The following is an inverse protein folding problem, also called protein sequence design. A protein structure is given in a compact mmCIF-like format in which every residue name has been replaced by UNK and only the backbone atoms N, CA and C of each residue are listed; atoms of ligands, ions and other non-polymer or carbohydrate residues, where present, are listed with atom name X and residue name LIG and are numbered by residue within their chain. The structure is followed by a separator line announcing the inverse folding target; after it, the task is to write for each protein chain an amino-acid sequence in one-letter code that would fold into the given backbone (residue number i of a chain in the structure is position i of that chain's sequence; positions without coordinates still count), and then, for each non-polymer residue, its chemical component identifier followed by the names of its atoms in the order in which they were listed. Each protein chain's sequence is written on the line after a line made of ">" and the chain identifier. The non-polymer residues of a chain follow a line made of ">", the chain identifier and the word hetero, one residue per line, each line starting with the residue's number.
data_IF_304907362215
#
_entry.id   IF_304907362215
#
_cell.length_a   1.000
_cell.length_b   1.000
_cell.length_c   1.000
_cell.angle_alpha   90.00
_cell.angle_beta   90.00
_cell.angle_gamma   90.00
#
_symmetry.space_group_name_H-M   'P 1'
#
loop_
_entity.id
_entity.type
_entity.pdbx_description
1 polymer ?
#
# COMPACT_ATOMS: atom_id res chain seq x y z
N UNK A 1 -33.20 -65.96 -21.23
CA UNK A 1 -32.40 -64.92 -20.09
C UNK A 1 -31.54 -65.01 -19.67
N UNK A 2 -30.56 -64.51 -19.64
CA UNK A 2 -29.90 -63.69 -19.96
C UNK A 2 -28.11 -64.04 -19.64
N UNK A 3 -27.07 -63.84 -20.53
CA UNK A 3 -26.24 -63.10 -20.71
C UNK A 3 -24.84 -63.66 -21.76
N UNK A 4 -24.74 -63.56 -22.83
CA UNK A 4 -23.25 -62.73 -22.84
C UNK A 4 -23.26 -61.17 -23.50
N UNK A 5 -21.65 -60.53 -24.12
CA UNK A 5 -20.41 -60.28 -23.23
C UNK A 5 -20.09 -58.81 -23.87
N UNK A 6 -19.13 -58.29 -23.61
CA UNK A 6 -18.67 -56.57 -23.84
C UNK A 6 -18.03 -56.66 -25.46
N UNK A 7 -18.61 -55.72 -25.96
CA UNK A 7 -18.13 -54.86 -27.29
C UNK A 7 -16.97 -53.97 -26.96
N UNK A 8 -16.10 -53.92 -27.04
CA UNK A 8 -14.61 -52.72 -27.62
C UNK A 8 -15.34 -51.49 -29.06
N UNK A 9 -15.13 -50.38 -28.51
CA UNK A 9 -15.16 -49.21 -29.89
C UNK A 9 -13.74 -49.05 -29.94
N UNK A 10 -13.04 -49.00 -30.92
CA UNK A 10 -11.84 -48.46 -31.32
C UNK A 10 -12.15 -47.12 -31.56
N UNK A 11 -11.04 -46.59 -31.60
CA UNK A 11 -10.60 -44.62 -32.36
C UNK A 11 -10.21 -44.72 -33.63
N UNK A 12 -10.62 -44.27 -34.20
CA UNK A 12 -10.02 -44.08 -35.70
C UNK A 12 -9.06 -42.69 -35.68
N UNK A 13 -7.67 -43.08 -36.10
CA UNK A 13 -6.95 -42.31 -36.17
C UNK A 13 -7.38 -41.76 -38.07
N UNK A 14 -7.46 -40.34 -37.58
CA UNK A 14 -7.68 -39.29 -38.74
C UNK A 14 -6.34 -38.17 -39.14
N UNK A 15 -5.44 -38.17 -40.20
CA UNK A 15 -4.60 -37.36 -40.38
C UNK A 15 -5.08 -36.18 -41.12
N UNK A 16 -4.48 -34.83 -41.22
CA UNK A 16 -3.98 -34.29 -41.64
C UNK A 16 -3.33 -32.91 -41.84
N UNK A 17 -2.38 -32.32 -41.61
CA UNK A 17 -1.62 -31.51 -41.79
C UNK A 17 -2.06 -29.74 -41.47
N UNK A 18 -1.71 -28.95 -41.20
CA UNK A 18 -1.33 -27.63 -40.97
C UNK A 18 0.59 -27.00 -41.08
N UNK A 19 0.51 -26.27 -42.32
CA UNK A 19 1.49 -25.71 -42.88
C UNK A 19 2.43 -24.76 -41.60
N UNK A 20 3.83 -25.17 -41.13
CA UNK A 20 5.12 -24.47 -40.74
C UNK A 20 5.62 -23.49 -41.52
N UNK A 21 5.28 -22.24 -41.37
CA UNK A 21 6.51 -21.24 -42.19
C UNK A 21 7.43 -21.42 -41.20
N UNK A 22 8.48 -21.67 -41.79
CA UNK A 22 10.21 -20.81 -41.53
C UNK A 22 10.69 -19.96 -40.38
N UNK A 23 11.11 -20.30 -39.53
CA UNK A 23 12.21 -18.86 -39.44
C UNK A 23 13.41 -19.40 -38.99
N UNK A 24 14.78 -19.30 -38.97
CA UNK A 24 16.15 -19.66 -39.20
C UNK A 24 16.42 -20.10 -37.98
N UNK A 25 17.06 -21.02 -37.87
CA UNK A 25 18.07 -21.19 -36.84
C UNK A 25 19.84 -20.92 -37.38
N UNK A 26 20.22 -20.43 -35.99
CA UNK A 26 21.62 -20.69 -35.98
C UNK A 26 21.98 -21.15 -34.83
N UNK A 27 22.34 -22.39 -34.76
CA UNK A 27 23.48 -23.31 -34.39
C UNK A 27 23.34 -23.05 -32.46
N UNK A 28 23.67 -24.64 -31.75
CA UNK A 28 23.89 -25.01 -30.78
C UNK A 28 23.44 -25.50 -30.03
N UNK A 29 23.09 -27.14 -30.17
CA UNK A 29 22.97 -28.26 -29.85
C UNK A 29 24.39 -28.50 -28.46
N UNK A 30 23.62 -28.96 -27.29
CA UNK A 30 23.89 -30.42 -26.91
C UNK A 30 23.31 -30.30 -25.39
N UNK A 31 23.31 -30.40 -24.46
CA UNK A 31 22.47 -32.00 -24.43
C UNK A 31 21.22 -31.79 -23.31
N UNK A 32 20.42 -32.57 -23.76
CA UNK A 32 19.18 -33.45 -23.13
C UNK A 32 18.75 -33.26 -21.81
N UNK A 33 16.96 -32.94 -21.96
CA UNK A 33 15.97 -33.18 -21.01
C UNK A 33 15.70 -34.17 -20.67
N UNK A 34 15.20 -34.31 -19.29
CA UNK A 34 14.45 -35.55 -18.80
C UNK A 34 14.65 -35.63 -17.31
N UNK A 35 13.81 -35.29 -16.13
CA UNK A 35 12.46 -35.80 -15.71
C UNK A 35 12.12 -35.17 -14.96
N UNK A 36 11.07 -34.74 -14.93
CA UNK A 36 9.99 -34.52 -13.57
C UNK A 36 9.89 -35.21 -12.75
N UNK A 37 9.61 -35.09 -11.08
CA UNK A 37 8.63 -35.96 -10.07
C UNK A 37 10.66 -36.72 -9.37
N UNK A 38 10.50 -36.56 -8.10
CA UNK A 38 10.84 -37.55 -6.98
C UNK A 38 10.93 -36.66 -5.51
N UNK A 39 9.70 -36.26 -5.20
CA UNK A 39 10.36 -35.77 -3.92
C UNK A 39 9.91 -37.27 -2.60
N UNK A 40 10.51 -37.58 -1.93
CA UNK A 40 10.93 -38.45 -0.84
C UNK A 40 12.60 -39.37 -0.91
N UNK A 41 13.29 -38.70 -0.28
CA UNK A 41 14.28 -39.38 0.32
C UNK A 41 15.48 -39.12 1.08
N UNK A 42 16.42 -39.61 1.97
CA UNK A 42 16.59 -38.92 3.32
C UNK A 42 18.27 -38.49 2.90
N UNK A 43 18.59 -36.84 3.45
CA UNK A 43 19.62 -36.15 4.13
C UNK A 43 20.84 -37.28 4.37
N UNK A 44 21.38 -38.06 3.56
CA UNK A 44 22.76 -38.95 4.24
C UNK A 44 23.02 -38.77 2.65
N UNK A 45 23.90 -38.24 1.66
CA UNK A 45 25.04 -38.34 1.07
C UNK A 45 24.99 -37.17 0.49
N UNK A 46 26.50 -36.05 0.81
CA UNK A 46 26.47 -35.02 0.01
C UNK A 46 28.15 -34.66 0.59
N UNK A 47 29.09 -35.40 -0.66
CA UNK A 47 30.27 -35.25 -0.53
C UNK A 47 30.66 -33.30 0.06
N UNK A 48 31.57 -33.37 1.11
CA UNK A 48 32.22 -31.87 1.38
C UNK A 48 32.88 -31.30 -0.25
N UNK A 49 33.11 -30.14 -0.38
CA UNK A 49 33.27 -29.18 -0.82
C UNK A 49 33.76 -28.17 -0.56
N UNK A 50 34.75 -27.84 -0.15
CA UNK A 50 35.96 -26.51 0.27
C UNK A 50 36.28 -26.12 -0.76
N UNK A 51 36.54 -24.52 -1.39
CA UNK A 51 37.60 -24.21 -1.99
C UNK A 51 38.07 -23.11 -0.71
N UNK A 52 39.68 -23.45 -0.71
CA UNK A 52 40.34 -22.55 0.14
C UNK A 52 40.66 -21.46 -0.95
N UNK A 53 40.68 -20.24 -0.15
CA UNK A 53 42.09 -19.10 -0.87
C UNK A 53 42.10 -18.73 -2.16
N UNK A 54 41.87 -17.67 -2.04
CA UNK A 54 42.43 -16.66 -2.99
C UNK A 54 42.44 -15.14 -1.60
N UNK A 55 43.55 -15.11 -1.18
CA UNK A 55 43.68 -13.64 -0.45
C UNK A 55 44.20 -12.72 -1.39
N UNK A 56 44.40 -11.10 -1.10
CA UNK A 56 44.85 -10.01 -1.22
C UNK A 56 44.22 -8.99 -1.12
N UNK A 57 44.98 -7.67 -0.35
CA UNK A 57 44.32 -7.09 1.05
C UNK A 57 44.18 -5.72 0.53
N UNK A 58 43.19 -5.22 1.43
CA UNK A 58 43.19 -3.53 1.59
C UNK A 58 42.99 -3.02 2.78
N UNK A 59 44.35 -2.80 3.81
CA UNK A 59 44.09 -1.69 4.98
C UNK A 59 44.23 -0.06 4.18
N UNK A 60 43.41 0.47 4.82
CA UNK A 60 43.12 2.18 4.38
C UNK A 60 42.72 2.47 5.35
N UNK A 61 43.28 3.13 6.63
CA UNK A 61 42.98 3.81 7.68
C UNK A 61 42.37 4.55 8.31
N UNK A 62 41.96 4.40 9.74
CA UNK A 62 41.06 4.70 10.59
C UNK A 62 42.11 5.95 11.24
N UNK A 63 41.47 7.00 10.82
CA UNK A 63 42.31 8.45 11.42
C UNK A 63 41.21 9.20 12.76
N UNK A 64 41.16 8.97 13.56
CA UNK A 64 40.42 9.27 14.85
C UNK A 64 41.84 10.78 15.36
N UNK A 65 41.08 12.16 15.05
CA UNK A 65 41.72 13.10 15.84
C UNK A 65 40.83 14.08 16.77
N UNK A 66 40.27 14.05 17.88
CA UNK A 66 39.79 14.55 18.64
C UNK A 66 40.38 15.30 19.97
N UNK A 67 40.26 16.56 19.85
CA UNK A 67 40.93 17.36 21.07
C UNK A 67 40.19 17.50 22.03
N UNK A 68 40.61 17.09 22.99
CA UNK A 68 39.63 17.48 24.47
C UNK A 68 39.47 18.91 24.46
N UNK A 69 38.44 19.55 25.12
CA UNK A 69 38.35 20.46 25.94
C UNK A 69 36.94 20.46 26.80
N UNK A 70 37.44 20.36 28.11
CA UNK A 70 36.34 20.44 29.14
C UNK A 70 35.33 21.38 29.06
N UNK A 71 34.20 21.60 29.05
CA UNK A 71 32.64 22.38 29.74
C UNK A 71 31.72 21.51 29.75
N UNK A 72 31.42 21.21 30.60
CA UNK A 72 29.88 20.74 31.18
C UNK A 72 28.74 21.13 30.33
N UNK A 73 28.05 20.64 29.18
CA UNK A 73 26.77 20.50 28.65
C UNK A 73 26.76 19.43 27.43
N UNK A 74 26.11 18.67 27.98
CA UNK A 74 25.93 17.07 27.46
C UNK A 74 25.07 17.55 26.44
N UNK A 75 26.18 17.93 24.68
CA UNK A 75 25.86 17.67 23.27
C UNK A 75 25.29 15.89 23.33
N UNK A 76 24.30 16.11 23.42
CA UNK A 76 23.66 14.50 22.36
C UNK A 76 24.06 14.61 21.09
N UNK A 77 25.82 13.96 21.26
CA UNK A 77 25.93 13.22 19.61
C UNK A 77 25.42 12.10 18.97
N UNK A 78 24.82 13.22 18.00
CA UNK A 78 24.07 12.50 16.83
C UNK A 78 25.16 11.81 16.14
N UNK A 79 25.37 10.54 16.81
CA UNK A 79 25.33 9.39 16.20
C UNK A 79 24.33 8.60 15.68
N UNK A 80 24.51 9.03 14.50
CA UNK A 80 23.10 8.15 13.60
C UNK A 80 23.95 6.76 13.27
N UNK A 81 23.60 5.84 14.92
CA UNK A 81 23.58 4.61 14.29
C UNK A 81 22.80 4.20 13.78
N UNK A 82 22.26 3.85 12.37
CA UNK A 82 21.44 3.41 11.45
C UNK A 82 21.26 2.11 12.30
N UNK A 83 19.80 1.50 12.64
CA UNK A 83 19.19 0.13 13.38
C UNK A 83 19.48 -0.86 12.19
N UNK A 84 20.08 -2.01 13.11
CA UNK A 84 20.30 -2.81 11.88
C UNK A 84 18.90 -3.39 11.02
N UNK A 85 19.07 -3.65 10.07
CA UNK A 85 17.58 -3.97 9.07
C UNK A 85 16.91 -4.45 9.82
N UNK A 86 16.98 -5.80 10.34
CA UNK A 86 15.92 -6.59 11.25
C UNK A 86 15.27 -6.39 12.73
N UNK A 87 15.84 -5.15 13.15
CA UNK A 87 15.75 -4.64 14.25
C UNK A 87 14.20 -4.14 14.45
N UNK A 88 13.34 -4.70 15.52
CA UNK A 88 11.83 -4.40 15.89
C UNK A 88 11.09 -4.68 14.50
N UNK A 89 12.19 -5.67 13.37
CA UNK A 89 11.17 -6.43 12.48
C UNK A 89 10.51 -7.42 12.72
N UNK A 90 9.21 -8.32 12.83
CA UNK A 90 8.53 -9.68 13.19
C UNK A 90 9.85 -10.47 12.35
N UNK A 91 10.16 -11.79 13.48
CA UNK A 91 10.67 -12.82 12.11
C UNK A 91 10.15 -13.50 11.48
N UNK A 92 8.67 -13.28 11.47
CA UNK A 92 8.02 -13.65 10.29
C UNK A 92 7.79 -13.15 8.71
N UNK A 93 8.89 -11.74 9.10
CA UNK A 93 8.98 -11.32 7.43
C UNK A 93 10.10 -12.18 7.24
N UNK A 94 10.43 -12.50 6.03
CA UNK A 94 11.42 -12.90 5.34
C UNK A 94 12.04 -11.34 4.80
N UNK A 95 12.95 -11.10 5.56
CA UNK A 95 13.09 -9.29 4.73
C UNK A 95 13.95 -9.12 3.67
N UNK A 96 14.67 -10.68 3.34
CA UNK A 96 15.19 -10.38 1.62
C UNK A 96 14.73 -10.39 0.33
N UNK A 97 13.25 -10.86 0.63
CA UNK A 97 12.26 -11.30 -0.28
C UNK A 97 11.08 -10.07 -0.07
N UNK A 98 10.81 -9.95 1.33
CA UNK A 98 9.45 -9.60 1.34
C UNK A 98 9.50 -7.84 2.16
N UNK A 99 9.28 -6.45 1.97
CA UNK A 99 8.50 -5.66 2.52
C UNK A 99 8.25 -5.23 4.09
N UNK A 100 8.68 -5.04 4.94
CA UNK A 100 7.79 -5.11 6.43
C UNK A 100 7.27 -3.99 6.31
N UNK A 101 5.63 -4.32 6.71
CA UNK A 101 4.80 -3.34 7.34
C UNK A 101 4.30 -3.63 8.54
N UNK A 102 3.74 -2.21 9.04
CA UNK A 102 3.11 -2.08 10.25
C UNK A 102 1.75 -3.10 10.24
N UNK A 103 1.05 -3.04 11.43
CA UNK A 103 -0.20 -4.18 11.14
C UNK A 103 -0.46 -5.73 11.25
N UNK A 104 0.65 -6.39 12.14
CA UNK A 104 1.04 -7.81 12.00
C UNK A 104 1.13 -8.50 13.46
N UNK A 105 2.11 -6.95 14.02
CA UNK A 105 2.31 -7.41 15.73
C UNK A 105 1.39 -7.76 16.52
N UNK A 106 0.02 -7.36 16.36
CA UNK A 106 -1.10 -8.07 17.39
C UNK A 106 -0.76 -9.59 17.62
N UNK A 107 -0.73 -10.46 16.58
CA UNK A 107 -0.90 -11.71 16.76
C UNK A 107 0.11 -12.24 17.57
N UNK A 108 1.39 -11.59 17.75
CA UNK A 108 3.29 -11.97 18.15
C UNK A 108 2.76 -11.39 19.26
N UNK A 109 1.79 -10.65 20.09
CA UNK A 109 1.99 -10.29 21.13
C UNK A 109 0.64 -10.52 22.28
N UNK A 110 0.92 -10.84 23.61
CA UNK A 110 0.07 -11.85 24.36
C UNK A 110 -0.31 -10.59 25.29
N UNK A 111 0.11 -9.63 24.90
CA UNK A 111 -0.37 -8.58 26.06
C UNK A 111 -1.46 -7.37 24.77
N UNK A 112 -1.41 -7.79 23.58
CA UNK A 112 -1.99 -7.14 22.66
C UNK A 112 -3.21 -5.99 23.57
N UNK A 113 -3.56 -5.02 23.39
CA UNK A 113 -4.52 -3.83 23.59
C UNK A 113 -5.28 -3.47 22.16
N UNK A 114 -3.81 -2.51 21.56
CA UNK A 114 -5.08 -1.55 20.01
C UNK A 114 -3.84 -1.42 19.00
N UNK A 115 -4.45 -1.37 18.09
CA UNK A 115 -3.00 -1.54 17.10
C UNK A 115 -2.78 -0.01 17.12
N UNK A 116 -2.08 1.23 17.40
CA UNK A 116 -1.64 2.18 16.72
C UNK A 116 -0.88 2.34 15.70
N UNK A 117 -0.14 1.10 14.96
CA UNK A 117 0.66 0.92 14.16
C UNK A 117 0.30 1.14 12.72
N UNK A 118 -0.77 0.96 13.27
CA UNK A 118 -1.64 1.02 11.44
C UNK A 118 -2.41 2.14 11.25
N UNK A 119 -2.71 2.88 10.08
CA UNK A 119 -3.53 4.04 9.87
C UNK A 119 -4.76 4.02 9.24
N UNK A 120 -5.46 2.83 10.11
CA UNK A 120 -6.74 2.62 9.79
C UNK A 120 -7.74 3.79 10.28
N UNK A 121 -8.75 3.87 10.08
CA UNK A 121 -9.79 4.66 10.95
C UNK A 121 -10.03 4.46 12.03
N UNK A 122 -10.47 4.78 13.41
CA UNK A 122 -10.40 5.11 14.33
C UNK A 122 -12.21 4.64 14.74
N UNK A 123 -12.34 4.44 13.56
CA UNK A 123 -14.33 4.12 14.35
C UNK A 123 -13.99 2.45 14.40
N UNK A 124 -12.85 1.64 13.54
CA UNK A 124 -12.56 0.48 13.79
C UNK A 124 -14.19 0.06 12.40
N UNK A 125 -14.24 -1.18 11.76
CA UNK A 125 -14.24 -1.40 10.62
C UNK A 125 -16.11 -1.40 10.92
N UNK A 126 -16.85 -0.71 9.79
CA UNK A 126 -18.91 -0.80 10.10
C UNK A 126 -18.96 -2.03 10.45
N UNK A 127 -19.83 -2.19 11.10
CA UNK A 127 -20.37 -3.28 11.71
C UNK A 127 -21.38 -4.03 10.58
N UNK A 128 -22.30 -3.38 9.85
CA UNK A 128 -23.17 -3.46 9.03
C UNK A 128 -22.42 -4.29 7.59
N UNK A 129 -21.65 -3.96 7.42
CA UNK A 129 -20.77 -4.37 5.93
C UNK A 129 -19.52 -5.78 6.61
N UNK A 130 -19.46 -5.73 7.94
CA UNK A 130 -18.67 -6.70 8.40
C UNK A 130 -19.71 -7.83 8.23
N UNK A 131 -20.59 -8.01 9.19
CA UNK A 131 -21.93 -8.75 9.00
C UNK A 131 -22.30 -9.21 7.53
N UNK A 132 -22.36 -8.57 6.72
CA UNK A 132 -22.33 -9.21 5.41
C UNK A 132 -21.53 -9.79 4.92
N UNK A 133 -20.21 -9.38 5.11
CA UNK A 133 -19.22 -9.96 4.96
C UNK A 133 -19.01 -11.47 5.33
N UNK A 134 -18.84 -11.69 6.60
CA UNK A 134 -19.35 -13.02 7.11
C UNK A 134 -20.35 -13.49 6.71
N UNK A 135 -21.44 -13.22 6.30
CA UNK A 135 -22.77 -14.22 5.89
C UNK A 135 -21.61 -14.61 4.49
N UNK A 136 -21.23 -13.40 3.78
CA UNK A 136 -20.49 -14.18 2.68
C UNK A 136 -19.97 -15.39 2.43
N UNK A 137 -18.92 -15.54 3.37
CA UNK A 137 -18.40 -17.24 3.98
C UNK A 137 -19.10 -18.39 3.35
N UNK A 138 -19.80 -18.31 3.49
CA UNK A 138 -20.84 -19.29 3.30
C UNK A 138 -21.11 -19.63 1.94
N UNK A 139 -20.62 -18.47 0.89
CA UNK A 139 -20.49 -18.56 -0.06
C UNK A 139 -19.12 -19.14 -0.98
N UNK A 140 -18.18 -19.34 -0.36
CA UNK A 140 -16.70 -19.24 -0.27
C UNK A 140 -16.24 -20.87 -1.10
N UNK A 141 -17.41 -21.82 -1.37
CA UNK A 141 -17.21 -22.87 -2.72
C UNK A 141 -17.37 -22.13 -3.89
N UNK A 142 -17.35 -21.05 -4.20
CA UNK A 142 -18.27 -20.80 -5.30
C UNK A 142 -16.98 -19.64 -5.51
N UNK A 143 -16.36 -19.53 -6.98
CA UNK A 143 -15.74 -18.82 -7.30
C UNK A 143 -16.61 -16.74 -7.09
N UNK A 144 -15.31 -15.88 -7.22
CA UNK A 144 -16.27 -14.44 -7.15
C UNK A 144 -16.40 -14.13 -8.45
N UNK A 145 -17.31 -13.06 -8.27
CA UNK A 145 -17.90 -12.27 -9.71
C UNK A 145 -16.54 -11.79 -10.50
N UNK A 146 -16.59 -11.79 -11.62
CA UNK A 146 -15.10 -11.80 -12.25
C UNK A 146 -14.98 -9.95 -12.22
N UNK A 147 -16.41 -9.57 -12.92
CA UNK A 147 -16.40 -7.84 -13.07
C UNK A 147 -16.66 -7.28 -11.65
N UNK A 148 -16.34 -8.15 -10.57
CA UNK A 148 -16.77 -7.67 -9.43
C UNK A 148 -17.69 -7.03 -8.85
N UNK A 149 -19.10 -6.89 -9.16
CA UNK A 149 -20.65 -6.51 -9.11
C UNK A 149 -20.83 -7.27 -7.97
N UNK A 150 -22.13 -6.95 -7.45
CA UNK A 150 -22.24 -5.26 -7.16
C UNK A 150 -21.50 -4.18 -6.88
N UNK A 151 -20.39 -4.39 -6.56
CA UNK A 151 -19.61 -3.72 -5.55
C UNK A 151 -18.84 -2.74 -6.79
N UNK A 152 -18.51 -3.03 -7.90
CA UNK A 152 -18.14 -2.17 -8.58
C UNK A 152 -18.74 -1.02 -9.43
N UNK A 153 -20.30 -1.46 -9.32
CA UNK A 153 -21.12 0.04 -9.40
C UNK A 153 -21.07 0.56 -8.07
N UNK A 154 -21.32 -0.13 -7.10
CA UNK A 154 -21.11 0.94 -5.55
C UNK A 154 -19.69 2.11 -5.49
N UNK A 155 -19.24 1.25 -5.95
CA UNK A 155 -18.06 2.01 -5.86
C UNK A 155 -17.75 3.23 -6.77
N UNK A 156 -17.95 3.08 -8.06
CA UNK A 156 -18.52 4.31 -9.12
C UNK A 156 -19.15 5.13 -8.36
N UNK A 157 -20.60 4.76 -7.96
CA UNK A 157 -21.50 5.52 -7.66
C UNK A 157 -20.86 6.57 -6.22
N UNK A 158 -20.48 5.56 -5.50
CA UNK A 158 -19.52 6.63 -3.98
C UNK A 158 -18.83 7.39 -4.61
N UNK A 159 -17.62 7.27 -5.75
CA UNK A 159 -16.75 7.88 -6.23
C UNK A 159 -17.22 9.45 -6.72
N UNK A 160 -18.50 8.93 -7.24
CA UNK A 160 -19.38 10.20 -8.27
C UNK A 160 -19.90 11.39 -6.67
N UNK A 161 -20.67 10.43 -5.89
CA UNK A 161 -21.11 10.89 -4.91
C UNK A 161 -23.00 10.99 -5.34
N UNK A 162 -23.44 11.49 -3.89
CA UNK A 162 -24.81 11.74 -4.36
C UNK A 162 -25.18 12.79 -5.16
N UNK A 163 -26.60 12.94 -5.91
CA UNK A 163 -26.99 13.84 -6.94
C UNK A 163 -27.09 15.35 -5.65
N UNK A 164 -27.06 16.03 -6.08
CA UNK A 164 -26.79 17.46 -5.51
C UNK A 164 -28.32 17.57 -5.44
N UNK A 165 -29.00 17.51 -6.09
CA UNK A 165 -30.73 17.52 -6.07
C UNK A 165 -31.75 16.59 -6.72
N UNK A 166 -32.96 16.20 -6.25
CA UNK A 166 -33.87 15.56 -7.39
C UNK A 166 -34.03 16.21 -8.67
N UNK A 167 -33.30 16.77 -9.48
CA UNK A 167 -33.69 16.93 -10.63
C UNK A 167 -32.41 16.27 -11.17
N UNK A 168 -31.08 16.13 -10.46
CA UNK A 168 -29.97 15.48 -11.17
C UNK A 168 -30.83 13.47 -11.13
N UNK A 169 -31.46 13.62 -10.56
CA UNK A 169 -31.71 11.92 -10.76
C UNK A 169 -32.27 11.55 -11.70
N UNK A 170 -32.00 10.46 -12.74
CA UNK A 170 -32.18 9.06 -13.51
C UNK A 170 -31.06 9.26 -14.10
N UNK A 171 -31.42 9.71 -15.74
CA UNK A 171 -30.97 9.64 -16.85
C UNK A 171 -29.07 10.02 -16.84
N UNK A 172 -28.62 11.19 -16.72
CA UNK A 172 -27.52 11.55 -16.43
C UNK A 172 -26.40 10.67 -15.49
N UNK A 173 -27.21 10.31 -14.01
CA UNK A 173 -26.53 9.56 -13.31
C UNK A 173 -25.94 8.31 -13.52
N UNK A 174 -26.82 7.67 -14.41
CA UNK A 174 -26.60 6.01 -15.11
C UNK A 174 -25.35 6.62 -15.58
N UNK A 175 -25.30 7.41 -17.03
CA UNK A 175 -24.46 7.49 -17.83
C UNK A 175 -22.57 8.18 -17.62
N UNK A 176 -22.83 8.90 -16.13
CA UNK A 176 -21.80 9.21 -14.95
C UNK A 176 -20.79 7.80 -14.44
N UNK A 177 -22.30 7.12 -14.16
CA UNK A 177 -21.59 5.90 -12.67
C UNK A 177 -21.06 5.29 -14.00
N UNK A 178 -21.41 4.68 -15.67
CA UNK A 178 -20.95 4.13 -16.36
C UNK A 178 -19.88 4.42 -17.31
N UNK A 179 -19.51 5.63 -16.69
CA UNK A 179 -18.33 6.31 -17.47
C UNK A 179 -17.01 5.94 -16.24
N UNK A 180 -17.36 6.12 -15.22
CA UNK A 180 -16.30 6.21 -14.05
C UNK A 180 -16.19 4.45 -14.22
N UNK A 181 -17.00 3.13 -13.91
CA UNK A 181 -16.89 2.00 -14.11
C UNK A 181 -16.22 1.32 -15.01
N UNK A 182 -16.02 2.75 -16.53
CA UNK A 182 -15.64 1.46 -17.21
C UNK A 182 -14.10 1.98 -17.02
N UNK A 183 -12.85 2.93 -16.32
CA UNK A 183 -12.43 3.61 -15.98
C UNK A 183 -11.80 3.10 -14.59
N UNK A 184 -12.82 2.18 -13.98
CA UNK A 184 -12.31 1.92 -12.49
C UNK A 184 -11.99 -0.12 -12.33
N UNK A 185 -11.08 -0.19 -11.86
CA UNK A 185 -10.40 -1.72 -11.78
C UNK A 185 -10.27 -1.90 -10.03
N UNK A 186 -10.99 -2.67 -9.59
CA UNK A 186 -10.93 -3.05 -8.04
C UNK A 186 -10.04 -4.43 -8.58
N UNK A 187 -9.36 -4.51 -7.11
CA UNK A 187 -8.21 -5.62 -6.64
C UNK A 187 -7.50 -5.76 -5.25
N UNK A 188 -6.95 -6.85 -5.29
CA UNK A 188 -6.18 -7.91 -4.15
C UNK A 188 -5.59 -6.47 -3.22
N UNK A 189 -5.84 -5.38 -2.70
CA UNK A 189 -5.35 -3.95 -2.34
C UNK A 189 -5.08 -3.23 -3.37
N UNK A 190 -4.69 -2.12 -2.91
CA UNK A 190 -3.85 -1.31 -3.32
C UNK A 190 -3.05 -1.53 -4.16
N UNK A 191 -1.60 -2.34 -3.29
CA UNK A 191 -0.28 -3.07 -3.58
C UNK A 191 -0.40 -3.57 -5.09
N UNK A 192 -1.48 -4.67 -5.44
CA UNK A 192 -1.47 -5.47 -6.44
C UNK A 192 -1.71 -4.58 -7.69
N UNK A 193 -2.83 -3.34 -7.63
CA UNK A 193 -2.77 -2.43 -7.78
C UNK A 193 -2.00 -1.40 -8.77
N UNK A 194 -0.75 -1.06 -7.38
CA UNK A 194 0.35 -0.52 -7.74
C UNK A 194 1.28 -1.13 -8.81
N UNK A 195 1.68 -2.18 -8.73
CA UNK A 195 2.08 -3.60 -9.14
C UNK A 195 2.35 -3.50 -10.56
N UNK A 196 1.04 -4.09 -10.91
CA UNK A 196 0.08 -3.64 -12.12
C UNK A 196 0.65 -2.58 -13.07
N UNK A 197 0.38 -1.17 -12.70
CA UNK A 197 -0.09 0.23 -13.30
C UNK A 197 1.65 0.35 -13.57
N UNK A 198 2.54 -0.12 -12.24
CA UNK A 198 4.26 -0.17 -12.47
C UNK A 198 4.74 -0.67 -13.53
N UNK A 199 4.36 -2.29 -13.98
CA UNK A 199 4.60 -3.22 -14.91
C UNK A 199 4.38 -2.76 -16.39
N UNK A 200 2.91 -1.69 -16.52
CA UNK A 200 2.49 -1.54 -17.52
C UNK A 200 2.69 -0.30 -17.73
N UNK A 201 3.28 0.67 -17.38
CA UNK A 201 3.52 2.04 -17.65
C UNK A 201 5.01 1.95 -18.86
N UNK A 202 5.85 1.11 -18.82
CA UNK A 202 6.84 1.13 -19.89
C UNK A 202 7.82 1.95 -19.37
N UNK A 203 7.66 2.41 -18.35
CA UNK A 203 8.85 3.23 -17.31
C UNK A 203 10.20 2.93 -17.53
N UNK A 204 11.27 3.43 -18.15
CA UNK A 204 12.69 2.87 -17.20
C UNK A 204 13.23 3.70 -16.03
N UNK A 205 12.38 4.51 -15.27
CA UNK A 205 12.93 5.36 -14.54
C UNK A 205 11.46 6.09 -13.88
N UNK A 206 11.45 6.19 -12.20
CA UNK A 206 9.96 6.36 -11.88
C UNK A 206 11.15 7.74 -10.44
N UNK A 207 10.11 8.19 -9.70
CA UNK A 207 10.29 9.24 -9.12
C UNK A 207 8.81 9.07 -7.93
N UNK A 208 9.65 8.64 -6.47
CA UNK A 208 8.52 9.56 -5.53
C UNK A 208 8.20 10.72 -5.80
N UNK A 209 7.37 11.23 -5.42
CA UNK A 209 7.46 12.94 -5.16
C UNK A 209 5.48 13.41 -4.44
N UNK A 210 5.55 14.32 -4.14
CA UNK A 210 6.69 15.62 -4.02
C UNK A 210 7.42 15.48 -2.41
N UNK A 211 6.66 14.32 -1.72
CA UNK A 211 7.24 14.21 -0.63
C UNK A 211 8.88 13.65 -0.28
N UNK A 212 9.50 13.86 0.94
CA UNK A 212 10.44 12.68 1.07
C UNK A 212 10.75 11.85 1.50
N UNK A 213 9.50 10.98 2.00
CA UNK A 213 9.48 9.98 2.54
C UNK A 213 7.77 9.10 1.76
N UNK A 214 7.25 8.21 1.94
CA UNK A 214 6.34 7.88 1.25
C UNK A 214 6.49 6.33 1.48
N UNK A 215 4.82 6.13 1.44
CA UNK A 215 4.40 3.91 1.10
C UNK A 215 5.08 3.73 0.41
N UNK A 216 5.97 2.78 1.07
CA UNK A 216 7.19 1.71 0.24
C UNK A 216 6.35 0.76 -0.72
N UNK A 217 5.11 0.80 -1.34
CA UNK A 217 4.96 0.12 -1.89
C UNK A 217 5.47 0.15 -3.61
N UNK A 218 4.98 1.80 -3.96
CA UNK A 218 5.88 2.12 -4.70
C UNK A 218 6.74 1.92 -5.33
N UNK A 219 8.27 2.10 -4.15
CA UNK A 219 9.59 1.58 -4.23
C UNK A 219 10.02 0.43 -4.38
N UNK A 220 8.99 -0.48 -3.72
CA UNK A 220 9.24 -1.74 -3.59
C UNK A 220 9.12 -2.21 -5.14
N UNK A 221 7.68 -1.92 -5.79
CA UNK A 221 7.41 -2.33 -7.30
C UNK A 221 7.90 -1.47 -8.07
N UNK A 222 8.89 -0.50 -7.94
CA UNK A 222 10.02 -0.02 -8.95
C UNK A 222 11.17 -0.55 -8.89
N UNK A 223 11.80 -1.01 -7.99
CA UNK A 223 12.74 -1.59 -7.43
C UNK A 223 12.49 -2.97 -8.15
N UNK A 224 11.28 -3.44 -8.10
CA UNK A 224 11.27 -4.87 -8.58
C UNK A 224 11.15 -5.21 -10.17
N UNK A 225 10.67 -3.66 -11.06
CA UNK A 225 10.87 -3.65 -12.41
C UNK A 225 12.31 -2.92 -12.88
N UNK A 226 13.67 -2.72 -11.95
CA UNK A 226 14.18 -2.13 -12.47
C UNK A 226 14.41 -1.05 -12.92
N UNK A 227 13.15 0.00 -12.47
CA UNK A 227 13.58 1.64 -12.90
C UNK A 227 14.06 1.89 -11.61
N UNK A 228 15.05 3.33 -12.45
CA UNK A 228 15.81 3.87 -11.68
C UNK A 228 15.33 5.06 -11.35
N UNK A 229 15.88 5.07 -9.84
CA UNK A 229 15.39 7.04 -9.72
C UNK A 229 15.73 7.91 -10.25
N UNK A 230 15.11 9.27 -10.62
CA UNK A 230 15.18 10.19 -11.20
C UNK A 230 14.75 11.18 -10.39
N UNK A 231 15.05 12.22 -11.02
CA UNK A 231 14.11 13.79 -10.75
C UNK A 231 12.81 13.53 -11.33
N UNK A 232 11.65 14.18 -10.28
CA UNK A 232 10.23 14.30 -10.73
C UNK A 232 10.38 14.69 -12.17
N UNK A 233 10.70 15.17 -12.29
CA UNK A 233 10.60 16.24 -13.94
C UNK A 233 11.24 15.53 -14.92
N UNK A 234 12.08 14.78 -14.57
CA UNK A 234 13.16 13.80 -15.77
C UNK A 234 12.21 12.33 -15.92
N UNK A 235 11.62 11.81 -15.05
CA UNK A 235 11.30 10.35 -14.40
C UNK A 235 10.13 9.85 -15.43
N UNK A 236 9.52 8.98 -15.83
CA UNK A 236 8.82 8.12 -16.76
C UNK A 236 7.81 7.78 -16.19
N UNK A 237 7.92 7.79 -14.86
CA UNK A 237 6.66 7.07 -13.73
C UNK A 237 6.73 8.08 -12.90
N UNK A 238 5.96 8.60 -12.12
CA UNK A 238 5.87 9.99 -10.95
C UNK A 238 4.85 8.96 -9.64
N UNK A 239 4.97 8.84 -8.61
CA UNK A 239 3.95 8.10 -7.84
C UNK A 239 4.44 9.04 -6.34
N UNK A 240 2.72 9.96 -6.48
CA UNK A 240 2.71 10.90 -5.03
C UNK A 240 1.87 10.12 -4.50
N UNK A 241 1.89 9.99 -3.16
CA UNK A 241 0.97 9.75 -1.67
C UNK A 241 0.37 10.91 -1.71
N UNK A 242 -1.36 11.38 -1.91
CA UNK A 242 -1.75 12.76 -0.88
C UNK A 242 -2.79 12.35 -0.83
N UNK A 243 -3.45 12.27 0.64
CA UNK A 243 -2.25 12.78 1.34
C UNK A 243 -0.97 11.91 1.77
N UNK A 244 -0.14 12.39 2.23
CA UNK A 244 1.06 11.45 2.23
C UNK A 244 0.84 10.80 3.48
N UNK A 245 0.78 9.23 3.44
CA UNK A 245 1.66 8.18 4.54
C UNK A 245 3.11 8.26 4.31
N UNK A 246 3.64 8.56 5.38
CA UNK A 246 3.70 9.12 6.85
C UNK A 246 3.71 10.21 7.16
N UNK A 247 3.93 11.14 6.31
CA UNK A 247 3.90 12.36 7.01
C UNK A 247 2.75 12.99 7.07
N UNK A 248 1.59 13.04 6.53
CA UNK A 248 0.51 13.72 6.66
C UNK A 248 0.60 15.23 6.49
N UNK A 249 1.51 14.77 4.87
CA UNK A 249 1.87 16.13 4.14
C UNK A 249 0.26 16.18 3.07
N UNK A 250 -0.12 17.06 2.70
CA UNK A 250 -1.42 17.23 1.73
C UNK A 250 -1.21 18.82 1.16
N UNK A 251 -1.34 18.22 -0.31
CA UNK A 251 -1.19 19.15 -1.09
C UNK A 251 -2.55 19.10 -2.28
N UNK A 252 -3.31 20.59 -1.82
CA UNK A 252 -4.83 21.18 -2.26
C UNK A 252 -4.39 20.27 -3.88
N UNK A 253 -5.54 20.36 -4.26
CA UNK A 253 -5.87 19.66 -6.19
C UNK A 253 -5.41 21.00 -6.94
N UNK A 254 -5.15 21.79 -6.97
CA UNK A 254 -4.62 23.25 -7.92
C UNK A 254 -3.47 23.25 -7.63
N UNK A 255 -2.51 22.85 -6.77
CA UNK A 255 -1.34 22.81 -6.51
C UNK A 255 -0.52 20.82 -7.40
N UNK A 256 -1.57 19.83 -6.49
CA UNK A 256 -1.69 18.60 -7.53
C UNK A 256 -1.59 18.80 -8.98
N UNK A 257 -2.39 19.58 -9.56
CA UNK A 257 -2.76 19.83 -10.99
C UNK A 257 -1.35 20.44 -11.51
N UNK A 258 -0.47 21.62 -11.13
CA UNK A 258 0.44 22.39 -11.46
C UNK A 258 1.64 21.41 -11.22
N UNK A 259 1.74 20.73 -9.74
CA UNK A 259 2.40 19.76 -10.09
C UNK A 259 2.86 18.31 -11.24
N UNK A 260 1.89 17.91 -11.53
CA UNK A 260 1.23 16.98 -12.69
C UNK A 260 1.49 17.93 -13.78
N UNK A 261 1.12 18.91 -14.19
CA UNK A 261 1.50 19.32 -15.45
C UNK A 261 2.63 20.06 -15.55
N UNK A 262 3.96 20.21 -14.69
CA UNK A 262 5.04 20.43 -14.61
C UNK A 262 5.70 19.14 -15.24
N UNK A 263 5.29 17.77 -15.45
CA UNK A 263 5.74 17.19 -16.08
C UNK A 263 6.04 16.86 -17.16
N UNK A 264 7.13 15.98 -17.97
CA UNK A 264 7.21 15.50 -19.02
C UNK A 264 5.91 15.32 -20.01
N UNK A 265 5.73 15.47 -20.99
CA UNK A 265 4.70 14.89 -22.00
C UNK A 265 5.17 13.15 -21.91
N UNK A 266 4.20 12.47 -22.07
CA UNK A 266 4.02 10.90 -21.98
C UNK A 266 4.26 10.52 -20.53
N UNK A 267 4.48 10.99 -19.46
CA UNK A 267 4.35 10.29 -18.36
C UNK A 267 3.84 9.81 -17.74
N UNK A 268 3.55 9.03 -17.20
CA UNK A 268 2.83 7.97 -16.16
C UNK A 268 2.82 8.30 -14.90
N UNK A 269 1.66 8.70 -13.97
CA UNK A 269 1.71 9.31 -12.90
C UNK A 269 0.46 8.56 -11.67
N UNK A 270 0.90 8.18 -11.06
CA UNK A 270 -0.10 7.52 -9.89
C UNK A 270 -0.27 8.42 -8.95
N UNK A 271 -1.67 8.50 -8.56
CA UNK A 271 -2.10 9.52 -6.88
C UNK A 271 -2.70 8.59 -6.04
N UNK A 272 -1.93 8.19 -4.82
CA UNK A 272 -2.54 7.62 -4.32
C UNK A 272 -3.03 8.64 -3.15
N UNK A 273 -4.54 8.43 -3.59
CA UNK A 273 -5.76 9.34 -3.02
C UNK A 273 -6.37 8.74 -1.50
N UNK A 274 -5.35 7.14 -0.59
CA UNK A 274 -6.36 6.37 0.16
C UNK A 274 -6.57 7.24 1.12
N UNK A 275 -5.92 8.06 1.57
CA UNK A 275 -6.55 8.96 2.54
C UNK A 275 -6.98 10.34 2.50
N UNK A 276 -7.52 10.89 1.53
CA UNK A 276 -8.13 11.61 1.17
C UNK A 276 -9.96 11.93 1.33
N UNK A 277 -10.22 10.33 1.87
CA UNK A 277 -11.93 10.84 2.38
C UNK A 277 -11.80 11.25 3.69
N UNK A 278 -10.79 11.36 4.47
CA UNK A 278 -10.45 11.82 5.87
C UNK A 278 -10.96 13.24 5.97
N UNK A 279 -10.25 14.30 4.42
CA UNK A 279 -10.55 15.63 4.36
C UNK A 279 -11.74 16.28 4.77
N UNK A 280 -12.77 15.16 4.80
CA UNK A 280 -14.21 15.86 5.24
C UNK A 280 -15.43 15.66 4.27
N UNK A 281 -16.90 16.31 3.99
CA UNK A 281 -17.16 16.04 3.34
C UNK A 281 -17.76 16.21 2.01
N UNK A 282 -16.65 17.53 1.36
CA UNK A 282 -16.02 17.99 0.14
C UNK A 282 -14.56 17.05 -0.66
N UNK A 283 -14.61 16.39 0.46
CA UNK A 283 -13.36 15.61 -0.15
C UNK A 283 -12.99 15.12 -1.70
N UNK A 284 -14.42 15.05 -2.24
CA UNK A 284 -14.49 15.28 -3.54
C UNK A 284 -13.94 16.25 -4.47
N UNK A 285 -13.90 17.46 -3.90
CA UNK A 285 -13.22 18.72 -4.22
C UNK A 285 -12.21 18.89 -4.49
N UNK A 286 -11.19 18.33 -3.85
CA UNK A 286 -9.59 18.16 -3.68
C UNK A 286 -9.54 16.60 -4.00
N UNK A 287 -9.70 15.65 -5.08
CA UNK A 287 -9.70 14.35 -5.38
C UNK A 287 -9.56 15.01 -7.09
N UNK A 288 -8.62 14.17 -7.53
CA UNK A 288 -8.55 13.89 -9.06
C UNK A 288 -9.82 13.26 -9.67
N UNK A 289 -10.49 11.97 -8.82
CA UNK A 289 -11.67 11.85 -9.19
C UNK A 289 -12.81 12.47 -9.95
N UNK A 290 -12.75 13.57 -9.57
CA UNK A 290 -13.76 15.07 -9.85
C UNK A 290 -13.07 15.70 -11.03
N UNK A 291 -11.76 15.51 -11.50
CA UNK A 291 -11.14 16.16 -12.43
C UNK A 291 -11.32 15.54 -14.08
N UNK A 292 -12.08 15.32 -14.15
CA UNK A 292 -12.14 13.93 -15.53
C UNK A 292 -11.81 14.98 -16.81
N UNK A 293 -12.31 16.00 -17.18
CA UNK A 293 -12.24 16.31 -17.86
C UNK A 293 -10.48 17.57 -18.12
N UNK A 294 -10.20 17.72 -17.22
CA UNK A 294 -8.49 17.74 -16.89
C UNK A 294 -7.98 17.04 -17.39
N UNK A 295 -8.47 15.55 -16.67
CA UNK A 295 -7.13 14.42 -16.93
C UNK A 295 -7.57 14.26 -18.29
N UNK A 296 -8.85 13.69 -18.75
CA UNK A 296 -8.64 13.51 -20.33
C UNK A 296 -7.88 14.48 -21.39
N UNK A 297 -7.87 15.86 -21.16
CA UNK A 297 -7.49 16.57 -21.83
C UNK A 297 -5.81 16.67 -21.58
N UNK A 298 -4.96 16.20 -20.66
CA UNK A 298 -4.20 16.11 -20.34
C UNK A 298 -3.37 15.14 -21.41
N UNK A 299 -4.46 13.70 -21.13
CA UNK A 299 -4.07 12.53 -21.70
C UNK A 299 -3.74 12.86 -23.34
N UNK A 300 -4.85 13.73 -23.70
CA UNK A 300 -5.06 13.52 -25.63
C UNK A 300 -4.11 14.39 -25.81
N UNK A 301 -3.85 15.50 -25.05
CA UNK A 301 -2.74 16.92 -25.93
C UNK A 301 -1.32 16.78 -25.46
N UNK A 302 -1.15 15.92 -24.28
CA UNK A 302 0.14 15.98 -23.47
C UNK A 302 0.37 13.93 -23.45
N UNK A 303 -0.59 13.24 -23.25
CA UNK A 303 0.07 12.12 -23.26
C UNK A 303 0.17 11.72 -21.83
N UNK A 304 -0.16 11.96 -21.22
CA UNK A 304 0.03 12.03 -19.65
C UNK A 304 -1.16 11.19 -18.84
N UNK A 305 -0.97 10.23 -18.84
CA UNK A 305 -1.48 9.28 -17.98
C UNK A 305 -1.99 9.80 -16.59
N UNK A 306 -2.76 10.05 -15.59
CA UNK A 306 -3.39 10.00 -14.95
C UNK A 306 -4.05 8.71 -14.27
N UNK A 307 -3.43 8.05 -13.00
CA UNK A 307 -4.36 6.99 -12.06
C UNK A 307 -4.16 7.33 -10.87
N UNK A 308 -5.75 7.31 -10.39
CA UNK A 308 -6.29 7.52 -8.85
C UNK A 308 -6.18 6.15 -8.59
N UNK A 309 -5.24 5.78 -7.20
CA UNK A 309 -5.01 5.01 -6.38
C UNK A 309 -5.99 4.86 -5.38
N UNK A 310 -6.72 4.09 -4.80
CA UNK A 310 -7.31 4.06 -3.18
C UNK A 310 -7.01 2.48 -2.43
N UNK A 311 -7.08 2.69 -1.53
CA UNK A 311 -6.99 1.70 -0.59
C UNK A 311 -8.02 2.09 0.24
N UNK A 312 -9.31 0.87 -0.11
CA UNK A 312 -10.41 1.16 0.65
C UNK A 312 -9.80 0.20 2.22
N UNK A 313 -9.05 -0.19 2.24
CA UNK A 313 -8.50 -1.03 3.51
C UNK A 313 -8.47 0.18 4.94
N UNK A 314 -8.46 1.84 4.35
CA UNK A 314 -8.12 2.49 5.20
C UNK A 314 -8.91 3.49 6.30
N UNK A 315 -9.74 3.72 5.20
CA UNK A 315 -11.45 4.30 5.35
C UNK A 315 -12.00 3.53 6.10
N UNK A 316 -12.43 2.13 5.75
CA UNK A 316 -13.24 1.51 6.40
C UNK A 316 -12.59 -0.16 7.01
N UNK A 317 -11.51 0.82 7.60
CA UNK A 317 -10.12 -0.50 8.46
C UNK A 317 -10.79 -1.69 8.19
N UNK A 318 -10.63 -2.18 7.10
CA UNK A 318 -10.60 -3.79 7.07
C UNK A 318 -9.51 -3.97 6.09
N UNK A 319 -8.10 -4.35 6.74
CA UNK A 319 -6.82 -4.62 6.31
C UNK A 319 -6.85 -5.93 5.83
N UNK A 320 -7.33 -6.87 6.19
CA UNK A 320 -7.66 -8.16 6.09
C UNK A 320 -8.45 -8.62 5.14
N UNK A 321 -9.37 -7.38 4.86
CA UNK A 321 -9.97 -7.77 3.27
C UNK A 321 -9.45 -8.17 1.79
N UNK A 322 -8.16 -7.21 2.03
CA UNK A 322 -7.59 -6.72 0.64
C UNK A 322 -7.79 -6.04 -0.28
N UNK A 323 -8.79 -4.93 -0.22
CA UNK A 323 -9.66 -4.49 -0.85
C UNK A 323 -8.82 -2.84 -1.45
N UNK A 324 -8.69 -2.75 -2.97
CA UNK A 324 -8.42 -1.28 -3.96
C UNK A 324 -9.06 -1.12 -4.72
N UNK A 325 -8.63 0.13 -5.43
CA UNK A 325 -8.62 0.41 -6.56
C UNK A 325 -8.31 1.25 -7.27
N UNK A 326 -8.27 1.43 -8.55
CA UNK A 326 -7.41 2.48 -9.48
C UNK A 326 -9.02 3.01 -10.51
N UNK A 327 -8.70 4.12 -10.33
CA UNK A 327 -9.50 4.77 -11.45
C UNK A 327 -8.12 4.75 -12.45
N UNK A 328 -8.35 4.33 -13.87
CA UNK A 328 -7.59 4.87 -15.06
C UNK A 328 -8.03 6.57 -15.96
N UNK A 329 -6.89 7.02 -16.33
CA UNK A 329 -7.29 7.92 -17.34
C UNK A 329 -8.44 7.75 -18.35
N UNK A 330 -8.48 6.59 -18.36
CA UNK A 330 -9.14 6.27 -19.71
C UNK A 330 -9.63 4.84 -19.49
N UNK A 331 -11.05 4.73 -20.33
CA UNK A 331 -11.23 2.92 -20.20
C UNK A 331 -10.20 2.04 -21.08
N UNK A 332 -9.39 2.61 -22.01
CA UNK A 332 -8.56 1.56 -22.93
C UNK A 332 -7.46 1.50 -21.68
N UNK A 333 -6.52 2.13 -20.93
CA UNK A 333 -5.75 1.95 -19.85
C UNK A 333 -6.48 1.26 -18.84
N UNK A 334 -7.48 1.10 -18.08
CA UNK A 334 -8.21 0.05 -17.68
C UNK A 334 -8.38 -0.96 -18.18
N UNK A 335 -8.64 -1.34 -19.51
CA UNK A 335 -8.98 -2.23 -20.19
C UNK A 335 -7.29 -2.85 -19.89
N UNK A 336 -6.50 -2.26 -20.37
CA UNK A 336 -4.86 -2.61 -20.41
C UNK A 336 -4.60 -3.20 -18.77
N UNK A 337 -5.22 -2.82 -18.12
CA UNK A 337 -4.54 -3.34 -16.47
C UNK A 337 -5.90 -4.57 -16.27
N UNK A 338 -6.94 -5.20 -16.83
CA UNK A 338 -7.71 -5.91 -16.31
C UNK A 338 -7.30 -7.03 -17.24
N UNK A 339 -6.88 -6.65 -18.07
CA UNK A 339 -5.71 -7.83 -19.04
C UNK A 339 -4.94 -8.38 -18.44
N UNK A 340 -4.51 -8.10 -17.72
CA UNK A 340 -3.03 -8.55 -17.05
C UNK A 340 -3.30 -8.66 -15.99
N UNK A 341 -4.71 -8.10 -14.51
CA UNK A 341 -4.91 -8.82 -14.21
C UNK A 341 -5.21 -10.20 -13.76
N UNK A 342 -4.81 -11.07 -12.33
CA UNK A 342 -4.96 -12.22 -12.33
C UNK A 342 -6.58 -12.13 -12.58
N UNK A 343 -7.43 -13.69 -12.62
CA UNK A 343 -8.76 -13.45 -12.08
C UNK A 343 -9.14 -13.65 -10.92
N UNK A 344 -10.46 -13.23 -10.57
CA UNK A 344 -10.67 -13.63 -9.17
C UNK A 344 -10.35 -12.95 -8.23
N UNK A 345 -9.38 -11.79 -8.62
CA UNK A 345 -8.65 -10.94 -7.73
C UNK A 345 -9.13 -10.49 -6.37
N UNK A 346 -10.55 -10.28 -6.29
CA UNK A 346 -11.42 -10.17 -5.30
C UNK A 346 -11.95 -10.96 -4.97
N UNK A 347 -11.67 -11.48 -3.44
CA UNK A 347 -12.34 -12.48 -2.94
C UNK A 347 -13.90 -12.11 -2.66
N UNK A 348 -14.70 -13.00 -2.16
CA UNK A 348 -16.30 -12.79 -2.42
C UNK A 348 -16.55 -12.56 -0.84
N UNK A 349 -15.88 -12.34 -0.08
CA UNK A 349 -16.44 -11.58 1.06
C UNK A 349 -15.55 -10.54 0.76
N UNK A 350 -14.86 -9.63 0.24
CA UNK A 350 -14.63 -8.18 -0.31
C UNK A 350 -15.76 -7.88 -0.96
N UNK A 351 -15.92 -8.67 -2.04
CA UNK A 351 -17.43 -7.90 -2.97
C UNK A 351 -18.45 -7.71 -2.18
N UNK A 352 -18.92 -9.13 -0.93
CA UNK A 352 -19.91 -8.36 -0.23
C UNK A 352 -19.55 -7.38 0.62
N UNK A 353 -18.55 -7.29 1.36
CA UNK A 353 -18.41 -5.90 2.02
C UNK A 353 -18.20 -4.39 1.35
N UNK A 354 -17.94 -4.43 0.32
CA UNK A 354 -17.86 -3.37 -0.27
C UNK A 354 -19.13 -3.08 -1.05
N UNK A 355 -19.78 -4.13 -1.41
CA UNK A 355 -21.28 -3.73 -1.80
C UNK A 355 -21.91 -3.25 -0.77
N UNK A 356 -21.56 -3.06 0.58
CA UNK A 356 -22.27 -2.59 1.73
C UNK A 356 -21.84 -1.31 1.92
N UNK A 357 -20.79 -1.33 2.35
CA UNK A 357 -20.34 -0.39 3.12
C UNK A 357 -19.66 1.20 2.53
N UNK A 358 -19.93 1.21 1.35
CA UNK A 358 -19.76 2.39 0.17
C UNK A 358 -21.21 3.06 0.03
N UNK A 359 -22.09 2.53 0.80
CA UNK A 359 -23.62 3.22 1.10
C UNK A 359 -23.08 3.89 2.45
N UNK A 360 -22.39 3.69 3.31
CA UNK A 360 -22.40 4.08 4.95
C UNK A 360 -22.30 5.42 5.02
N UNK A 361 -22.83 6.68 4.73
CA UNK A 361 -22.34 7.55 4.92
C UNK A 361 -22.63 8.50 6.10
N UNK A 362 -23.23 7.74 7.05
CA UNK A 362 -23.57 8.09 8.35
C UNK A 362 -21.86 7.73 9.31
N UNK A 363 -21.42 6.15 8.76
CA UNK A 363 -20.08 6.35 9.32
C UNK A 363 -19.24 7.15 8.75
N UNK A 364 -19.15 7.62 7.47
CA UNK A 364 -18.68 8.60 6.99
C UNK A 364 -18.70 10.13 7.42
N UNK A 365 -19.65 11.07 8.12
CA UNK A 365 -20.05 12.05 8.49
C UNK A 365 -19.68 11.84 10.10
N UNK A 366 -19.31 10.55 11.08
CA UNK A 366 -19.21 9.93 11.97
C UNK A 366 -17.38 10.45 12.26
N UNK A 367 -16.94 10.02 10.61
CA UNK A 367 -15.10 9.54 10.34
C UNK A 367 -14.89 11.63 10.59
N UNK A 368 -15.95 11.89 9.68
CA UNK A 368 -15.10 13.64 9.62
C UNK A 368 -15.80 14.23 10.98
N UNK A 369 -16.82 14.07 11.75
CA UNK A 369 -16.51 14.93 13.13
C UNK A 369 -15.89 14.68 14.40
N UNK A 370 -15.25 12.85 14.56
CA UNK A 370 -14.85 12.52 15.68
C UNK A 370 -13.16 12.63 15.05
N UNK A 371 -12.80 12.65 14.04
CA UNK A 371 -11.41 12.30 13.69
C UNK A 371 -10.43 14.11 14.24
N UNK A 372 -10.78 14.83 13.77
CA UNK A 372 -10.46 16.07 13.85
C UNK A 372 -10.33 16.37 15.29
N UNK A 373 -11.60 15.90 16.03
CA UNK A 373 -11.40 15.89 17.53
C UNK A 373 -10.44 15.15 18.53
N UNK A 374 -10.39 14.10 18.30
CA UNK A 374 -9.83 12.88 18.80
C UNK A 374 -8.26 13.45 18.30
N UNK A 375 -8.16 13.80 16.95
CA UNK A 375 -6.54 14.38 16.63
C UNK A 375 -6.20 15.41 17.59
N UNK A 376 -7.02 16.91 17.48
CA UNK A 376 -6.28 18.14 18.62
C UNK A 376 -6.75 18.20 19.95
N UNK A 377 -6.95 16.98 20.61
CA UNK A 377 -7.44 16.09 21.89
C UNK A 377 -5.95 15.47 21.92
N UNK A 378 -5.52 14.79 21.06
CA UNK A 378 -4.09 13.60 21.57
C UNK A 378 -3.54 14.56 21.28
N UNK A 379 -3.12 15.42 20.29
CA UNK A 379 -1.66 16.34 19.75
C UNK A 379 -1.73 17.30 20.85
N UNK A 380 -2.65 17.97 22.05
CA UNK A 380 -2.32 18.66 22.61
C UNK A 380 -2.00 17.98 23.80
N UNK A 381 -2.71 17.25 24.23
CA UNK A 381 -1.75 15.90 25.24
C UNK A 381 -0.56 15.60 25.33
N UNK A 382 0.02 15.26 24.09
CA UNK A 382 1.31 14.95 23.75
C UNK A 382 2.16 15.84 23.61
N UNK A 383 1.82 17.58 23.30
CA UNK A 383 2.71 18.50 23.55
C UNK A 383 2.93 18.66 25.07
N UNK A 384 1.96 18.79 25.71
CA UNK A 384 1.90 18.82 27.06
C UNK A 384 2.71 17.51 27.77
N UNK A 385 2.83 16.95 27.58
CA UNK A 385 4.10 15.77 27.94
C UNK A 385 5.40 16.13 27.23
N UNK A 386 5.19 16.29 25.86
CA UNK A 386 6.73 16.30 25.20
C UNK A 386 6.77 17.67 24.58
N UNK A 387 7.05 18.64 25.12
CA UNK A 387 7.07 20.09 24.45
C UNK A 387 7.98 20.24 23.64
N UNK A 388 8.87 19.12 23.68
CA UNK A 388 9.98 19.29 22.59
C UNK A 388 9.94 18.38 21.22
N UNK A 389 8.80 17.78 21.22
CA UNK A 389 8.22 16.91 20.16
C UNK A 389 7.69 17.80 19.10
N UNK A 390 7.76 17.61 17.41
CA UNK A 390 7.47 18.34 16.46
C UNK A 390 6.24 17.16 16.17
N UNK A 391 5.08 17.35 16.08
CA UNK A 391 4.01 16.83 15.51
C UNK A 391 3.55 17.20 14.34
N UNK A 392 4.09 16.40 13.53
CA UNK A 392 2.95 17.23 11.67
C UNK A 392 2.11 16.34 11.37
N UNK A 393 1.26 16.45 10.00
CA UNK A 393 0.44 16.24 9.32
C UNK A 393 -0.76 16.88 9.88
N UNK A 394 -2.27 16.74 8.79
CA UNK A 394 -2.86 16.90 9.01
C UNK A 394 -3.91 16.85 10.08
N UNK A 395 -4.52 17.46 10.72
CA UNK A 395 -5.60 17.55 12.01
C UNK A 395 -6.62 16.01 11.52
N UNK A 396 -7.56 16.55 10.33
CA UNK A 396 -8.15 15.89 9.80
C UNK A 396 -7.79 13.87 9.71
N UNK A 397 -6.64 13.98 9.54
CA UNK A 397 -5.72 12.78 9.58
C UNK A 397 -6.07 11.77 9.95
N UNK A 398 -5.81 10.28 10.30
CA UNK A 398 -5.93 9.09 11.35
C UNK A 398 -4.70 8.94 11.61
N UNK A 399 -3.63 9.62 12.12
CA UNK A 399 -2.24 9.15 12.27
C UNK A 399 -1.94 10.53 12.32
N UNK A 400 -0.44 10.89 13.27
CA UNK A 400 0.36 11.47 13.45
C UNK A 400 2.27 11.37 13.43
N UNK A 401 2.92 12.08 12.64
CA UNK A 401 4.25 11.71 12.05
C UNK A 401 4.72 12.54 13.66
N UNK A 402 5.57 12.21 13.86
CA UNK A 402 6.22 12.68 15.44
C UNK A 402 7.52 12.52 15.24
N UNK A 403 8.38 13.77 15.24
CA UNK A 403 10.08 13.88 15.28
C UNK A 403 10.01 13.72 16.53
N UNK A 404 11.18 12.79 16.98
CA UNK A 404 11.68 12.85 18.69
C UNK A 404 12.31 13.12 18.86
N UNK A 405 13.17 14.06 17.95
CA UNK A 405 14.51 14.15 17.87
C UNK A 405 15.66 13.67 17.87
N UNK A 406 15.57 12.47 18.83
CA UNK A 406 16.58 11.75 18.85
C UNK A 406 16.22 10.11 18.59
N UNK A 407 16.97 9.40 17.76
CA UNK A 407 17.00 8.12 17.53
C UNK A 407 16.76 7.22 19.09
N UNK A 408 17.50 7.47 19.95
CA UNK A 408 17.30 6.27 21.05
C UNK A 408 16.07 6.52 21.67
N UNK A 409 15.55 7.95 21.66
CA UNK A 409 14.15 8.26 21.98
C UNK A 409 13.19 7.56 20.98
N UNK A 410 13.37 7.41 19.98
CA UNK A 410 12.06 7.19 19.47
C UNK A 410 12.27 5.44 19.50
N UNK A 411 12.80 5.00 18.95
CA UNK A 411 13.05 3.50 19.81
C UNK A 411 12.53 2.68 21.35
N UNK A 412 13.40 3.81 22.20
CA UNK A 412 12.44 3.68 23.12
C UNK A 412 10.57 3.49 23.64
N UNK A 413 10.38 4.56 22.74
CA UNK A 413 9.10 4.73 22.86
C UNK A 413 8.33 3.77 22.48
N UNK A 414 8.54 3.56 21.05
CA UNK A 414 8.43 1.78 19.90
C UNK A 414 8.34 0.76 20.96
N UNK A 415 9.46 0.56 21.79
CA UNK A 415 9.53 -0.24 22.55
C UNK A 415 8.63 -0.62 23.79
N UNK A 416 8.47 0.61 24.69
CA UNK A 416 7.54 0.84 25.55
C UNK A 416 6.57 0.54 25.38
N UNK A 417 5.97 1.30 24.31
CA UNK A 417 4.33 1.09 23.65
C UNK A 417 3.84 -0.43 23.39
N UNK A 418 5.19 -1.22 22.56
CA UNK A 418 4.79 -2.45 23.09
C UNK A 418 4.81 -3.33 24.03
N UNK A 419 5.76 -2.90 24.82
CA UNK A 419 5.19 -3.70 26.65
C UNK A 419 4.12 -3.33 26.68
N UNK A 420 3.55 -2.02 26.31
CA UNK A 420 2.34 -2.01 27.33
C UNK A 420 0.93 -2.53 26.56
N UNK A 421 1.37 -3.40 25.09
CA UNK A 421 0.21 -3.65 24.23
C UNK A 421 -0.46 -2.89 22.83
N UNK A 422 0.00 -1.70 23.14
CA UNK A 422 -0.32 -0.52 22.08
C UNK A 422 0.82 -0.21 21.21
N UNK A 423 1.37 -0.82 20.09
CA UNK A 423 2.58 -0.79 19.08
C UNK A 423 2.40 -0.17 18.54
N UNK A 424 2.97 0.86 18.14
CA UNK A 424 3.49 1.89 17.58
C UNK A 424 4.41 2.04 16.00
N UNK A 425 4.48 2.67 15.26
CA UNK A 425 5.24 2.64 13.92
C UNK A 425 6.82 3.11 13.94
N UNK A 426 7.93 2.56 13.98
CA UNK A 426 9.18 3.37 13.91
C UNK A 426 9.26 4.01 12.46
N UNK A 427 9.75 4.85 12.32
CA UNK A 427 9.97 5.28 11.14
C UNK A 427 11.52 4.72 10.67
N UNK A 428 12.63 4.30 11.03
CA UNK A 428 13.38 3.24 11.08
C UNK A 428 13.24 2.23 9.56
N UNK A 429 12.36 1.81 10.12
CA UNK A 429 12.19 0.20 9.36
C UNK A 429 10.96 1.36 8.33
N UNK A 430 11.56 0.66 6.58
CA UNK A 430 10.91 1.28 5.66
C UNK A 430 11.27 2.68 5.08
N UNK A 431 11.04 3.59 5.76
CA UNK A 431 11.55 5.04 5.97
C UNK A 431 12.40 5.62 6.05
N UNK A 432 13.27 4.81 6.56
CA UNK A 432 14.63 5.52 7.16
C UNK A 432 14.77 6.64 7.53
N UNK A 433 13.65 7.00 8.50
CA UNK A 433 13.81 8.18 9.64
C UNK A 433 13.60 7.79 10.74
N UNK A 434 14.69 7.47 11.52
CA UNK A 434 14.91 6.80 12.87
C UNK A 434 14.69 7.88 13.77
N UNK A 435 14.70 9.49 13.52
CA UNK A 435 14.23 9.83 15.11
C UNK A 435 12.41 9.87 15.22
N UNK A 436 11.79 9.28 14.18
CA UNK A 436 10.46 9.37 13.94
C UNK A 436 9.61 8.50 14.22
N UNK A 437 8.31 8.60 14.56
CA UNK A 437 7.11 7.58 15.31
C UNK A 437 6.65 8.05 14.53
N UNK A 438 5.30 7.26 13.75
CA UNK A 438 4.19 7.07 13.88
C UNK A 438 3.01 6.41 14.59
N UNK A 439 1.81 7.63 15.12
CA UNK A 439 0.96 6.81 16.01
C UNK A 439 -0.34 7.38 15.76
N UNK A 440 -1.39 6.17 15.44
CA UNK A 440 -2.59 6.44 14.72
C UNK A 440 -3.44 7.13 15.75
N UNK A 441 -4.89 8.04 14.99
CA UNK A 441 -5.40 8.71 16.14
C UNK A 441 -6.76 7.49 16.40
N UNK A 442 -7.05 7.68 17.71
CA UNK A 442 -7.98 6.43 18.06
C UNK A 442 -9.19 7.30 19.02
N UNK A 443 -9.94 6.35 19.56
CA UNK A 443 -11.09 7.18 20.63
C UNK A 443 -10.01 7.77 21.82
N UNK A 444 -10.40 8.75 22.74
CA UNK A 444 -9.69 9.38 23.99
C UNK A 444 -9.61 8.28 24.61
N UNK A 445 -10.84 7.64 24.92
CA UNK A 445 -10.20 6.06 25.70
C UNK A 445 -9.31 4.71 25.87
N UNK A 446 -9.11 5.01 24.25
CA UNK A 446 -7.93 3.83 23.75
C UNK A 446 -6.94 4.97 23.85
N UNK A 447 -6.96 5.79 23.30
CA UNK A 447 -5.31 6.92 22.75
C UNK A 447 -4.96 6.84 24.46
N UNK A 448 -5.57 7.22 25.53
CA UNK A 448 -5.21 7.04 26.77
C UNK A 448 -4.06 5.95 27.29
N UNK A 449 -4.46 4.46 26.39
CA UNK A 449 -3.30 4.04 26.90
C UNK A 449 -1.64 4.18 25.89
N UNK A 450 -1.76 4.44 25.06
CA UNK A 450 -0.70 5.48 24.14
C UNK A 450 -0.15 6.29 24.50
N UNK A 451 -0.83 7.01 25.13
CA UNK A 451 -0.51 8.48 25.83
C UNK A 451 0.23 7.66 26.91
N UNK A 452 -0.09 7.05 28.36
CA UNK A 452 0.92 6.47 29.75
C UNK A 452 1.76 5.43 29.32
N UNK A 453 1.71 5.17 28.19
CA UNK A 453 2.94 4.57 27.64
C UNK A 453 4.02 5.38 27.25
N UNK A 454 4.03 6.21 26.62
CA UNK A 454 4.50 7.66 26.24
C UNK A 454 4.91 9.22 26.74
N UNK A 455 4.45 8.68 28.33
CA UNK A 455 4.37 9.45 29.23
C UNK A 455 5.97 8.66 30.02
N UNK A 456 6.13 7.91 30.09
CA UNK A 456 7.30 7.26 30.35
C UNK A 456 8.72 8.10 30.40
N UNK A 457 8.86 8.46 31.61
CA UNK A 457 10.46 9.22 31.31
C UNK A 457 11.77 8.60 30.25
N UNK A 458 12.17 8.91 30.11
CA UNK A 458 13.35 8.07 29.08
C UNK A 458 14.23 7.72 30.37
N UNK A 459 14.53 7.12 30.10
CA UNK A 459 15.40 6.28 31.57
C UNK A 459 16.95 7.08 31.15
N UNK A 460 17.64 7.44 31.82
CA UNK A 460 19.03 7.99 31.20
C UNK A 460 19.53 6.17 31.47
N UNK A 461 20.63 6.21 29.87
CA UNK A 461 21.06 5.37 30.22
C UNK A 461 22.34 5.08 31.24
#
# INVERSE_FOLDING_TARGET
>A
MRTPPKETMGVCLGSCCWKTDTIPLCKGAHHTFWTVMLWWLPPSLLPSFCPRGAGLPFDGMCGNQFLFSNTGNLRCSAQMAFPDATEGVSARWDVGTQTPHGGQEWRDMSNFVEDFSVTTNGLRTPKRALEVAAAALREVSHYPSCDHEPACSGVATFLRGEPRSSAERTAINEKEIERIKKRLVLGNGASELIDLCTRLSCASTWSPGPTDVQYKEYERSAANNGLQLQDHKQAELVCAVNPCNPTGDFMEIEAMKRFIEDRKNGVTVMVDESMIFWFGPNWRSQSLVNQEDWVNKLYETRGIKVFVIHSWTKIWACPGLRVGSILAPHPEAAKRIRKHQVPWSLNTLAIAFLSEVVKDYDYMSETWKLTPRWSDAFRKTLQGIRPEWDIKGRKWLPFVWIDTKCSNAARFYVETCRTRGVPIRWGAHGYQRPTYIRVAVRDPKEAAIVVDALRTPLSSP
#
